data_IF_336372741703
#
_entry.id   IF_336372741703
#
_cell.length_a   1.000
_cell.length_b   1.000
_cell.length_c   1.000
_cell.angle_alpha   90.00
_cell.angle_beta   90.00
_cell.angle_gamma   90.00
#
_symmetry.space_group_name_H-M   'P 1'
#
loop_
_entity.id
_entity.type
_entity.pdbx_description
1 polymer ?
#
# COMPACT_ATOMS: atom_id res chain seq x y z
N UNK A 1 -6.36 36.49 -12.37
CA UNK A 1 -7.68 36.19 -11.44
C UNK A 1 -7.30 35.40 -10.50
N UNK A 2 -7.36 34.67 -9.10
CA UNK A 2 -6.92 34.07 -7.80
C UNK A 2 -7.00 32.75 -8.45
N UNK A 3 -6.09 32.22 -8.55
CA UNK A 3 -6.35 30.59 -8.70
C UNK A 3 -6.98 29.48 -7.30
N UNK A 4 -6.47 30.03 -6.35
CA UNK A 4 -7.03 29.02 -5.07
C UNK A 4 -8.68 29.79 -4.98
N UNK A 5 -9.37 30.47 -5.38
CA UNK A 5 -10.17 30.79 -5.36
C UNK A 5 -11.21 30.10 -6.34
N UNK A 6 -10.81 30.00 -7.57
CA UNK A 6 -11.43 29.26 -9.09
C UNK A 6 -11.43 27.84 -8.54
N UNK A 7 -10.31 27.27 -7.97
CA UNK A 7 -9.92 26.06 -7.34
C UNK A 7 -11.12 25.73 -6.26
N UNK A 8 -11.30 26.33 -5.00
CA UNK A 8 -12.04 25.98 -4.12
C UNK A 8 -13.79 26.26 -4.48
N UNK A 9 -14.17 27.41 -5.75
CA UNK A 9 -15.62 27.40 -6.45
C UNK A 9 -15.79 26.13 -6.99
N UNK A 10 -14.64 25.86 -8.04
CA UNK A 10 -14.80 24.69 -8.65
C UNK A 10 -15.19 23.05 -7.86
N UNK A 11 -14.68 23.32 -6.65
CA UNK A 11 -14.76 22.14 -5.76
C UNK A 11 -16.43 22.01 -5.56
N UNK A 12 -17.04 23.36 -4.90
CA UNK A 12 -18.03 23.79 -4.41
C UNK A 12 -19.70 24.01 -5.48
N UNK A 13 -19.24 24.56 -7.18
CA UNK A 13 -19.93 24.80 -7.45
C UNK A 13 -20.17 23.55 -9.28
N UNK A 14 -19.23 22.28 -9.32
CA UNK A 14 -19.46 21.71 -10.17
C UNK A 14 -20.25 20.14 -9.85
N UNK A 15 -20.74 20.08 -10.61
CA UNK A 15 -21.58 18.61 -10.75
C UNK A 15 -20.91 17.28 -10.47
N UNK A 16 -21.06 16.81 -10.16
CA UNK A 16 -20.37 15.40 -9.71
C UNK A 16 -20.06 14.20 -11.22
N UNK A 17 -20.30 14.96 -12.21
CA UNK A 17 -20.06 14.00 -13.47
C UNK A 17 -18.47 13.83 -14.20
N UNK A 18 -17.53 14.20 -13.31
CA UNK A 18 -15.89 13.93 -13.91
C UNK A 18 -15.77 15.17 -14.63
N UNK A 19 -16.77 16.21 -14.79
CA UNK A 19 -16.15 17.13 -15.99
C UNK A 19 -14.98 18.19 -15.29
N UNK A 20 -14.15 18.17 -16.22
CA UNK A 20 -13.08 19.27 -16.13
C UNK A 20 -13.34 20.84 -16.39
N UNK A 21 -13.25 21.35 -15.70
CA UNK A 21 -12.56 23.17 -16.13
C UNK A 21 -11.88 23.64 -15.97
N UNK A 22 -11.32 24.51 -16.92
CA UNK A 22 -10.14 24.68 -16.79
C UNK A 22 -10.25 26.25 -15.96
N UNK A 23 -8.46 26.30 -15.05
CA UNK A 23 -8.70 27.16 -14.34
C UNK A 23 -7.53 28.68 -15.01
N UNK A 24 -8.65 29.73 -15.08
CA UNK A 24 -8.71 30.28 -16.47
C UNK A 24 -7.36 31.69 -15.72
N UNK A 25 -6.96 31.88 -14.01
CA UNK A 25 -6.14 32.28 -13.84
C UNK A 25 -4.62 31.54 -14.13
N UNK A 26 -4.51 30.69 -14.76
CA UNK A 26 -3.09 30.16 -15.28
C UNK A 26 -2.86 30.10 -16.87
N UNK A 27 -1.25 30.67 -16.93
CA UNK A 27 -0.92 30.71 -18.35
C UNK A 27 -1.57 29.05 -19.09
N UNK A 28 -1.81 29.92 -20.54
CA UNK A 28 -1.86 29.04 -21.37
C UNK A 28 -1.12 27.76 -22.01
N UNK A 29 -0.10 28.23 -21.61
CA UNK A 29 1.66 27.33 -21.44
C UNK A 29 1.34 26.02 -20.06
N UNK A 30 0.76 26.37 -19.36
CA UNK A 30 0.60 25.51 -18.00
C UNK A 30 -0.64 25.20 -17.72
N UNK A 31 -1.56 24.80 -18.61
CA UNK A 31 -3.04 24.14 -18.72
C UNK A 31 -3.55 23.37 -17.08
N UNK A 32 -4.20 23.59 -16.20
CA UNK A 32 -4.95 22.86 -15.36
C UNK A 32 -6.34 22.44 -15.14
N UNK A 33 -7.02 21.74 -14.76
CA UNK A 33 -8.47 21.75 -14.45
C UNK A 33 -9.29 21.34 -13.23
N UNK A 34 -9.98 22.27 -12.77
CA UNK A 34 -10.54 21.58 -11.72
C UNK A 34 -11.97 20.75 -12.05
N UNK A 35 -11.94 19.77 -11.03
CA UNK A 35 -13.27 18.68 -10.80
C UNK A 35 -13.60 18.42 -10.05
N UNK A 36 -15.18 17.72 -10.41
CA UNK A 36 -15.81 17.03 -9.17
C UNK A 36 -16.02 16.02 -9.53
N UNK A 37 -16.11 14.60 -9.44
CA UNK A 37 -16.41 13.20 -9.81
C UNK A 37 -17.00 12.50 -8.49
N UNK A 38 -18.08 11.67 -8.42
CA UNK A 38 -18.71 11.54 -7.09
C UNK A 38 -18.31 12.00 -6.05
N UNK A 39 -18.27 11.50 -5.26
CA UNK A 39 -17.40 11.92 -4.00
C UNK A 39 -16.20 12.62 -3.97
N UNK A 40 -15.38 12.20 -5.19
CA UNK A 40 -13.94 13.56 -5.05
C UNK A 40 -13.88 14.57 -5.81
N UNK A 41 -13.29 15.29 -5.47
CA UNK A 41 -12.73 16.83 -6.02
C UNK A 41 -11.20 16.88 -6.04
N UNK A 42 -10.74 17.39 -6.87
CA UNK A 42 -9.81 17.90 -6.60
C UNK A 42 -9.23 18.99 -8.25
N UNK A 43 -7.64 18.65 -8.70
CA UNK A 43 -7.05 19.22 -9.86
C UNK A 43 -6.30 18.32 -10.83
N UNK A 44 -6.54 18.71 -11.71
CA UNK A 44 -5.93 17.80 -13.10
C UNK A 44 -4.47 18.79 -13.70
N UNK A 45 -3.68 17.91 -13.92
CA UNK A 45 -2.87 18.48 -15.24
C UNK A 45 -2.61 17.52 -15.99
N UNK A 46 -2.14 17.68 -17.31
CA UNK A 46 -2.55 16.42 -18.46
C UNK A 46 -0.44 16.05 -18.25
N UNK A 47 -0.32 14.75 -18.58
CA UNK A 47 0.37 14.28 -18.93
C UNK A 47 0.81 13.73 -20.17
N UNK A 48 1.96 14.09 -20.80
CA UNK A 48 2.44 13.56 -22.07
C UNK A 48 2.56 12.03 -22.20
N UNK A 49 3.08 11.64 -21.04
CA UNK A 49 3.79 10.12 -20.87
C UNK A 49 2.59 8.93 -20.12
N UNK A 50 2.43 7.98 -20.55
CA UNK A 50 1.73 6.76 -20.04
C UNK A 50 2.42 6.38 -18.82
N UNK A 51 2.49 7.43 -17.66
CA UNK A 51 2.82 6.88 -16.60
C UNK A 51 1.38 6.08 -16.05
N UNK A 52 1.45 5.29 -15.29
CA UNK A 52 0.61 4.56 -14.12
C UNK A 52 1.25 4.97 -12.52
N UNK A 53 0.11 5.55 -12.04
CA UNK A 53 0.37 6.39 -10.56
C UNK A 53 -0.52 6.05 -9.97
N UNK A 54 -0.78 5.74 -8.53
CA UNK A 54 -1.76 5.49 -7.89
C UNK A 54 -0.80 6.26 -6.26
N UNK A 55 -1.03 6.95 -5.67
CA UNK A 55 -0.41 7.29 -4.37
C UNK A 55 -1.68 7.66 -3.27
N UNK A 56 -1.49 7.33 -2.04
CA UNK A 56 -2.13 8.08 -0.93
C UNK A 56 -2.09 8.13 0.28
N UNK A 57 -2.44 9.44 0.96
CA UNK A 57 -2.21 9.59 2.44
C UNK A 57 -4.06 10.13 3.22
N UNK A 58 -3.67 9.65 4.13
CA UNK A 58 -4.91 10.13 4.72
C UNK A 58 -5.36 11.46 4.14
N UNK A 59 -6.47 11.53 3.68
CA UNK A 59 -7.41 12.82 3.15
C UNK A 59 -6.93 13.06 1.39
N UNK A 60 -5.81 12.49 0.99
CA UNK A 60 -5.29 13.08 -0.37
C UNK A 60 -4.68 11.84 -1.38
N UNK A 61 -5.02 11.87 -2.62
CA UNK A 61 -4.33 11.02 -3.35
C UNK A 61 -3.85 11.62 -4.86
N UNK A 62 -2.71 11.38 -5.16
CA UNK A 62 -1.81 11.86 -6.35
C UNK A 62 -2.37 10.31 -7.16
N UNK A 63 -2.99 10.43 -8.44
CA UNK A 63 -3.41 9.62 -9.53
C UNK A 63 -3.31 9.96 -11.20
N UNK A 64 -2.98 8.85 -11.97
CA UNK A 64 -3.31 8.88 -13.29
C UNK A 64 -4.48 8.26 -13.84
N UNK A 65 -5.39 8.94 -14.77
CA UNK A 65 -6.58 8.70 -15.26
C UNK A 65 -6.07 8.68 -17.06
N UNK A 66 -6.75 8.24 -17.49
CA UNK A 66 -7.13 8.07 -18.51
C UNK A 66 -8.63 8.91 -19.31
N UNK A 67 -8.24 9.89 -20.04
CA UNK A 67 -9.69 10.78 -20.45
C UNK A 67 -9.79 10.33 -21.92
N UNK A 68 -11.29 10.27 -22.62
CA UNK A 68 -11.24 10.57 -24.25
C UNK A 68 -12.02 12.24 -24.08
N UNK A 69 -11.00 12.57 -24.96
CA UNK A 69 -11.07 13.80 -25.24
C UNK A 69 -11.27 14.51 -27.00
N UNK A 70 -12.14 14.68 -27.37
CA UNK A 70 -12.08 14.65 -29.06
C UNK A 70 -11.91 13.28 -29.50
N UNK A 71 -12.20 12.13 -29.09
CA UNK A 71 -11.80 11.47 -29.54
C UNK A 71 -10.21 10.47 -29.53
N UNK A 72 -9.63 11.42 -28.42
CA UNK A 72 -8.38 11.02 -28.34
C UNK A 72 -8.07 10.71 -26.59
N UNK A 73 -7.01 9.47 -26.37
CA UNK A 73 -7.38 8.69 -24.78
C UNK A 73 -5.78 10.22 -24.74
N UNK A 74 -6.17 10.86 -23.85
CA UNK A 74 -5.20 11.78 -22.92
C UNK A 74 -5.02 11.37 -21.71
N UNK A 75 -3.92 11.73 -20.75
CA UNK A 75 -3.55 11.51 -19.39
C UNK A 75 -3.33 12.73 -18.47
N UNK A 76 -4.12 12.24 -17.53
CA UNK A 76 -4.11 13.32 -16.48
C UNK A 76 -3.61 12.82 -15.40
N UNK A 77 -3.12 13.82 -14.54
CA UNK A 77 -2.22 13.42 -13.18
C UNK A 77 -3.43 14.37 -12.27
N UNK A 78 -3.87 13.03 -11.28
CA UNK A 78 -4.72 14.43 -10.61
C UNK A 78 -4.23 14.35 -9.03
N UNK A 79 -4.22 15.12 -8.48
CA UNK A 79 -4.45 15.41 -7.11
C UNK A 79 -5.92 15.89 -6.24
N UNK A 80 -6.22 15.06 -5.80
CA UNK A 80 -7.76 14.35 -5.57
C UNK A 80 -7.91 14.22 -3.76
N UNK A 81 -9.09 14.78 -3.17
CA UNK A 81 -9.74 14.34 -2.19
C UNK A 81 -11.12 13.60 -2.28
N UNK A 82 -11.04 13.33 -1.04
CA UNK A 82 -13.03 12.61 -0.80
C UNK A 82 -13.65 13.59 0.16
N UNK A 83 -12.38 13.53 1.38
CA UNK A 83 -13.22 14.45 2.66
C UNK A 83 -13.33 15.86 2.62
N UNK A 84 -14.49 15.94 2.43
CA UNK A 84 -15.58 17.21 2.14
C UNK A 84 -15.26 18.42 2.92
N UNK A 85 -15.39 17.99 4.51
CA UNK A 85 -14.85 19.22 5.28
C UNK A 85 -13.67 19.45 5.31
N UNK A 86 -12.50 19.03 4.84
CA UNK A 86 -11.54 20.02 4.58
C UNK A 86 -11.02 20.57 2.99
N UNK A 87 -12.36 20.39 2.59
CA UNK A 87 -12.11 20.58 1.02
C UNK A 87 -11.14 22.40 0.79
N UNK A 88 -11.33 23.40 1.84
CA UNK A 88 -10.46 24.82 1.69
C UNK A 88 -9.46 24.61 1.55
N UNK A 89 -9.00 23.64 3.06
CA UNK A 89 -7.47 23.27 3.17
C UNK A 89 -6.60 22.95 1.87
N UNK A 90 -7.28 21.45 1.21
CA UNK A 90 -6.68 20.89 0.59
C UNK A 90 -6.77 21.88 -0.91
N UNK A 91 -7.37 22.76 -0.97
CA UNK A 91 -7.53 23.52 -2.01
C UNK A 91 -6.35 24.22 -2.10
N UNK A 92 -5.48 24.72 -1.05
CA UNK A 92 -4.16 25.39 -1.07
C UNK A 92 -3.22 24.63 -1.54
N UNK A 93 -3.01 23.10 -0.94
CA UNK A 93 -2.62 22.32 -1.47
C UNK A 93 -2.68 21.63 -3.24
N UNK A 94 -3.73 21.72 -3.87
CA UNK A 94 -3.80 21.73 -4.82
C UNK A 94 -3.28 23.34 -5.79
N UNK A 95 -3.82 24.25 -5.37
CA UNK A 95 -3.30 25.55 -5.99
C UNK A 95 -1.35 25.36 -6.07
N UNK A 96 -1.17 24.83 -4.80
CA UNK A 96 0.65 25.00 -5.38
C UNK A 96 1.00 23.94 -6.35
N UNK A 97 -0.18 22.50 -6.63
CA UNK A 97 0.32 21.43 -7.74
C UNK A 97 0.46 22.22 -9.01
N UNK A 98 -0.26 23.08 -9.19
CA UNK A 98 -1.47 23.77 -10.80
C UNK A 98 -0.39 25.07 -10.49
N UNK A 99 0.40 25.68 -10.03
CA UNK A 99 1.10 26.67 -9.88
C UNK A 99 2.61 26.82 -10.91
N UNK A 100 2.39 27.55 -11.94
CA UNK A 100 3.39 27.12 -12.80
C UNK A 100 4.85 27.13 -12.51
N UNK A 101 5.15 28.31 -11.35
CA UNK A 101 6.14 28.76 -10.51
C UNK A 101 7.28 29.79 -11.08
N UNK A 102 8.11 29.98 -10.77
CA UNK A 102 9.88 30.60 -11.77
C UNK A 102 10.04 29.97 -12.76
N UNK A 103 9.46 30.60 -14.22
CA UNK A 103 9.85 30.09 -15.47
C UNK A 103 9.89 28.94 -15.63
N UNK A 104 8.41 28.74 -15.14
CA UNK A 104 7.73 27.03 -15.38
C UNK A 104 8.37 25.53 -14.87
N UNK A 105 10.02 26.12 -13.68
CA UNK A 105 10.58 25.14 -13.98
C UNK A 105 9.91 24.39 -12.80
N UNK A 106 9.11 24.41 -11.83
CA UNK A 106 8.31 23.68 -11.14
C UNK A 106 7.01 22.44 -11.88
N UNK A 107 6.18 23.16 -12.80
CA UNK A 107 5.60 22.52 -13.48
C UNK A 107 6.12 21.43 -14.21
N UNK A 108 7.16 21.87 -14.78
CA UNK A 108 8.55 20.85 -15.78
C UNK A 108 8.53 19.58 -14.71
N UNK A 109 9.26 20.05 -13.82
CA UNK A 109 9.93 19.26 -12.51
C UNK A 109 8.27 18.24 -12.04
N UNK A 110 7.01 18.61 -12.02
CA UNK A 110 6.16 17.86 -11.61
C UNK A 110 5.88 17.03 -12.38
N UNK A 111 5.92 17.44 -14.06
CA UNK A 111 5.62 16.19 -14.99
C UNK A 111 6.62 15.24 -15.53
N UNK A 112 7.60 15.75 -14.92
CA UNK A 112 8.69 14.99 -15.46
C UNK A 112 9.27 13.81 -13.85
N UNK A 113 8.92 14.03 -13.05
CA UNK A 113 8.74 13.32 -11.63
C UNK A 113 7.67 13.58 -11.00
N UNK A 114 6.17 13.20 -10.82
CA UNK A 114 5.31 13.54 -10.04
C UNK A 114 5.35 12.95 -8.61
N UNK A 115 6.30 11.54 -8.44
CA UNK A 115 6.51 11.33 -6.82
C UNK A 115 7.82 12.00 -6.32
N UNK A 116 8.28 12.45 -6.76
CA UNK A 116 9.21 13.86 -6.06
C UNK A 116 8.59 14.78 -5.39
N UNK A 117 7.97 15.53 -6.09
CA UNK A 117 6.49 16.38 -5.60
C UNK A 117 5.94 15.33 -4.51
N UNK A 118 5.03 14.24 -4.78
CA UNK A 118 4.01 14.06 -3.54
C UNK A 118 4.87 13.61 -2.28
N UNK A 119 6.19 12.97 -2.48
CA UNK A 119 6.91 12.58 -1.26
C UNK A 119 7.11 13.69 -0.18
N UNK A 120 7.78 14.81 -0.86
CA UNK A 120 7.46 16.07 0.00
C UNK A 120 6.31 17.06 0.59
N UNK A 121 5.60 16.37 0.03
CA UNK A 121 4.00 16.65 0.59
C UNK A 121 3.82 15.55 1.28
N UNK A 122 3.70 14.33 1.31
CA UNK A 122 3.57 12.77 2.16
C UNK A 122 4.32 13.10 3.47
N UNK A 123 6.04 13.81 3.79
CA UNK A 123 6.33 13.91 4.84
C UNK A 123 5.98 15.36 5.55
N UNK A 124 5.44 16.10 4.71
CA UNK A 124 4.97 17.73 5.26
C UNK A 124 3.89 17.32 6.20
N UNK A 125 2.76 16.50 5.46
CA UNK A 125 1.24 16.26 5.84
C UNK A 125 0.94 15.57 6.82
N UNK A 126 2.11 14.14 7.00
CA UNK A 126 2.34 13.50 7.58
C UNK A 126 1.08 12.00 6.96
N UNK A 127 2.09 10.90 7.31
CA UNK A 127 1.37 9.58 7.16
C UNK A 127 2.18 8.45 7.88
N UNK A 128 2.53 8.56 8.91
CA UNK A 128 3.72 7.73 9.57
C UNK A 128 2.98 6.57 10.35
N UNK A 129 1.27 6.57 10.20
CA UNK A 129 0.42 5.80 11.10
C UNK A 129 -0.02 4.22 9.96
N UNK A 130 -0.27 4.41 8.56
CA UNK A 130 -1.12 3.31 7.83
C UNK A 130 -0.54 2.34 7.22
N UNK A 131 1.05 2.74 6.61
CA UNK A 131 1.39 1.72 5.62
C UNK A 131 1.62 0.21 6.26
N UNK A 132 1.35 -0.32 5.63
CA UNK A 132 1.96 -2.07 5.66
C UNK A 132 3.10 -1.35 4.80
N UNK A 133 4.66 -1.84 5.19
CA UNK A 133 5.52 -1.64 4.08
C UNK A 133 5.67 -2.35 3.25
N UNK A 134 6.04 -1.84 2.42
CA UNK A 134 6.32 -2.86 0.98
C UNK A 134 6.68 -4.23 0.92
N UNK A 135 7.77 -4.37 1.64
CA UNK A 135 8.13 -5.28 2.05
C UNK A 135 7.36 -6.65 3.32
N UNK A 136 6.71 -6.05 4.03
CA UNK A 136 5.77 -7.35 4.61
C UNK A 136 4.83 -7.56 3.61
N UNK A 137 4.04 -6.95 2.57
CA UNK A 137 3.68 -7.37 1.25
C UNK A 137 4.12 -8.45 0.57
N UNK A 138 5.33 -8.19 0.36
CA UNK A 138 6.33 -8.35 -0.15
C UNK A 138 6.39 -10.00 -0.29
N UNK A 139 6.93 -10.37 1.16
CA UNK A 139 7.11 -11.31 2.01
C UNK A 139 5.63 -12.38 1.73
N UNK A 140 4.67 -11.77 2.03
CA UNK A 140 3.13 -12.16 1.67
C UNK A 140 3.62 -13.52 0.32
N UNK A 141 3.67 -12.57 -0.57
CA UNK A 141 3.42 -12.81 -2.00
C UNK A 141 4.55 -14.23 -2.67
N UNK A 142 5.52 -14.05 -1.64
CA UNK A 142 6.92 -14.92 -2.30
C UNK A 142 5.98 -16.15 -1.53
N UNK A 143 6.26 -16.12 -0.24
CA UNK A 143 5.41 -17.36 0.37
C UNK A 143 4.24 -18.09 -0.58
N UNK A 144 3.32 -17.51 -0.98
CA UNK A 144 2.36 -17.51 -1.86
C UNK A 144 2.91 -18.32 -3.25
N UNK A 145 4.22 -17.57 -3.78
CA UNK A 145 4.72 -18.06 -4.87
C UNK A 145 4.93 -19.50 -4.64
N UNK A 146 5.86 -19.39 -2.96
CA UNK A 146 6.51 -20.35 -2.97
C UNK A 146 5.50 -22.23 -2.72
N UNK A 147 4.13 -21.77 -2.17
CA UNK A 147 2.96 -22.86 -2.04
C UNK A 147 2.54 -23.02 -3.43
N UNK A 148 2.58 -22.00 -4.43
CA UNK A 148 2.32 -21.96 -5.76
C UNK A 148 3.19 -23.18 -6.56
N UNK A 149 4.53 -22.81 -6.17
CA UNK A 149 5.53 -23.79 -6.85
C UNK A 149 5.19 -25.07 -6.16
N UNK A 150 5.10 -25.59 -5.04
CA UNK A 150 4.82 -27.07 -4.66
C UNK A 150 3.52 -27.58 -5.22
N UNK A 151 2.43 -26.94 -5.79
CA UNK A 151 1.18 -27.08 -6.07
C UNK A 151 0.38 -27.05 -4.45
N UNK A 152 0.41 -25.94 -3.71
CA UNK A 152 0.09 -25.81 -2.62
C UNK A 152 -1.30 -24.96 -2.55
N UNK A 153 -2.67 -25.48 -2.67
CA UNK A 153 -3.84 -24.79 -2.14
C UNK A 153 -3.43 -23.60 -1.51
N UNK A 154 -3.80 -22.51 -1.58
CA UNK A 154 -3.64 -21.31 -0.59
C UNK A 154 -4.72 -20.64 -0.15
N UNK A 155 -5.18 -19.94 0.78
CA UNK A 155 -6.31 -19.08 0.87
C UNK A 155 -5.58 -17.15 1.91
N UNK A 156 -5.67 -16.27 0.84
CA UNK A 156 -4.28 -15.14 1.25
C UNK A 156 -5.78 -14.42 2.63
N UNK A 157 -5.45 -14.23 3.40
CA UNK A 157 -5.98 -13.44 4.23
C UNK A 157 -5.52 -12.92 4.93
N UNK A 158 -4.19 -12.44 5.44
CA UNK A 158 -3.87 -11.20 5.65
C UNK A 158 -4.33 -9.50 5.22
N UNK A 159 -4.96 -9.56 3.86
CA UNK A 159 -5.29 -8.42 3.01
C UNK A 159 -7.06 -8.44 3.86
N UNK A 160 -7.36 -8.95 4.22
CA UNK A 160 -8.52 -8.87 4.43
C UNK A 160 -9.00 -8.82 5.96
N UNK A 161 -7.75 -8.93 7.36
CA UNK A 161 -7.94 -8.65 8.36
C UNK A 161 -8.00 -10.49 9.10
N UNK A 162 -7.61 -11.14 8.68
CA UNK A 162 -7.59 -12.95 9.04
C UNK A 162 -6.67 -12.65 10.10
N UNK A 163 -6.97 -14.09 11.36
CA UNK A 163 -6.16 -14.33 12.15
C UNK A 163 -4.63 -15.13 11.95
N UNK A 164 -4.85 -15.46 10.35
CA UNK A 164 -3.47 -15.98 9.65
C UNK A 164 -3.40 -15.01 8.77
N UNK A 165 -2.24 -15.22 7.79
CA UNK A 165 -1.49 -14.36 6.48
C UNK A 165 -2.15 -15.50 5.90
N UNK A 166 -1.81 -16.39 5.73
CA UNK A 166 -2.51 -17.16 4.71
C UNK A 166 -2.58 -18.77 5.24
N UNK A 167 -3.80 -19.43 4.68
CA UNK A 167 -4.31 -20.57 5.27
C UNK A 167 -4.01 -21.88 4.17
N UNK A 168 -3.61 -22.77 4.08
CA UNK A 168 -3.55 -24.22 3.09
C UNK A 168 -4.37 -25.34 3.40
N UNK A 169 -5.36 -26.40 3.01
CA UNK A 169 -5.82 -27.54 3.54
C UNK A 169 -5.12 -28.14 4.56
N UNK A 170 -4.00 -27.70 4.98
CA UNK A 170 -3.29 -28.88 5.74
C UNK A 170 -2.13 -27.62 7.12
N UNK A 171 -2.46 -26.81 6.98
CA UNK A 171 -1.45 -25.78 7.84
C UNK A 171 -1.64 -24.43 7.60
N UNK A 172 -1.72 -23.77 8.40
CA UNK A 172 -1.47 -22.16 8.66
C UNK A 172 -0.59 -21.06 8.51
N UNK A 173 -0.22 -19.83 8.09
CA UNK A 173 0.93 -19.59 7.92
C UNK A 173 1.04 -17.79 8.47
N UNK A 174 1.77 -17.37 9.47
CA UNK A 174 1.95 -16.31 9.49
C UNK A 174 3.16 -15.93 9.18
N UNK A 175 3.33 -14.55 8.52
CA UNK A 175 4.24 -14.37 7.56
C UNK A 175 4.86 -12.76 7.89
N UNK A 176 5.93 -12.77 8.82
CA UNK A 176 6.84 -11.82 9.37
C UNK A 176 7.77 -11.11 8.59
N UNK A 177 8.13 -10.33 8.56
CA UNK A 177 9.99 -9.67 7.95
C UNK A 177 10.12 -8.23 7.93
N UNK A 178 11.22 -8.20 7.52
CA UNK A 178 12.77 -7.37 8.38
C UNK A 178 13.50 -6.82 7.43
N UNK A 179 13.89 -5.77 7.20
CA UNK A 179 14.61 -4.80 6.27
C UNK A 179 16.34 -4.67 7.65
N UNK A 180 15.65 -4.86 9.24
CA UNK A 180 16.93 -4.94 9.91
C UNK A 180 18.40 -6.10 9.54
N UNK A 181 19.32 -5.67 9.44
CA UNK A 181 20.56 -6.66 9.68
C UNK A 181 20.57 -7.70 10.38
N UNK A 182 20.87 -7.13 11.69
CA UNK A 182 20.81 -8.19 12.86
C UNK A 182 19.88 -8.36 13.53
N UNK A 183 18.67 -7.71 14.05
CA UNK A 183 17.39 -8.01 14.59
C UNK A 183 16.25 -9.09 13.84
N UNK A 184 16.38 -10.08 14.68
CA UNK A 184 15.71 -11.18 14.71
C UNK A 184 14.20 -11.21 15.60
N UNK A 185 13.87 -10.08 16.29
CA UNK A 185 12.71 -9.69 17.46
C UNK A 185 11.60 -9.63 16.29
N UNK A 186 10.41 -10.52 16.20
CA UNK A 186 9.07 -10.55 15.63
C UNK A 186 8.28 -9.82 16.75
N UNK A 187 7.45 -8.87 16.16
CA UNK A 187 6.15 -8.65 17.02
C UNK A 187 5.08 -8.81 16.70
N UNK A 188 4.51 -9.11 17.76
CA UNK A 188 3.29 -10.05 17.65
C UNK A 188 2.40 -9.21 18.11
N UNK A 189 1.65 -8.85 17.15
CA UNK A 189 0.87 -7.44 17.65
C UNK A 189 -0.84 -7.95 18.30
N UNK A 190 -1.31 -8.91 18.29
CA UNK A 190 -2.60 -9.39 18.45
C UNK A 190 -2.79 -10.74 18.79
N UNK A 191 -3.16 -10.97 20.24
CA UNK A 191 -3.71 -11.99 21.06
C UNK A 191 -3.63 -12.91 20.27
N UNK A 192 -4.62 -13.11 19.03
CA UNK A 192 -5.16 -14.33 18.32
C UNK A 192 -4.17 -14.58 17.31
N UNK A 193 -2.82 -13.83 16.96
CA UNK A 193 -2.33 -13.97 16.01
C UNK A 193 -1.08 -15.59 15.91
N UNK A 194 -1.41 -16.21 16.84
CA UNK A 194 -0.07 -17.53 16.95
C UNK A 194 -1.28 -18.84 18.26
N UNK A 195 -2.52 -17.86 18.05
CA UNK A 195 -3.62 -18.93 18.73
C UNK A 195 -4.04 -20.13 17.84
N UNK A 196 -3.87 -21.51 18.06
CA UNK A 196 -3.79 -22.32 17.04
C UNK A 196 -5.80 -22.80 17.18
N UNK A 197 -6.27 -21.68 16.06
CA UNK A 197 -7.65 -21.80 16.33
C UNK A 197 -8.35 -22.94 15.66
N UNK A 198 -8.07 -23.66 14.81
CA UNK A 198 -8.62 -24.65 13.69
C UNK A 198 -7.98 -26.09 14.36
N UNK A 199 -7.26 -26.41 15.01
CA UNK A 199 -6.80 -27.36 14.76
C UNK A 199 -5.62 -27.98 13.48
N UNK A 200 -5.37 -27.55 13.11
CA UNK A 200 -4.16 -27.19 11.75
C UNK A 200 -2.98 -26.63 12.37
N UNK A 201 -1.52 -26.99 12.30
CA UNK A 201 -0.91 -26.50 12.46
C UNK A 201 -0.04 -25.10 12.14
N UNK A 202 0.39 -24.33 12.79
CA UNK A 202 0.63 -23.17 12.08
C UNK A 202 2.38 -22.66 12.29
N UNK A 203 2.66 -22.77 11.44
CA UNK A 203 3.85 -21.92 11.15
C UNK A 203 4.34 -20.40 11.37
N UNK A 204 5.08 -20.35 11.92
CA UNK A 204 5.85 -18.03 11.49
C UNK A 204 6.86 -18.93 10.03
N UNK A 205 6.96 -17.67 9.07
CA UNK A 205 7.66 -17.57 8.34
C UNK A 205 7.97 -16.41 8.69
N UNK A 206 9.86 -15.72 8.58
CA UNK A 206 10.10 -14.95 8.99
C UNK A 206 11.30 -15.20 7.48
N UNK A 207 10.87 -13.54 6.83
CA UNK A 207 11.87 -12.96 5.82
C UNK A 207 12.43 -11.79 6.22
N UNK A 208 13.97 -11.99 5.58
CA UNK A 208 15.14 -11.35 5.86
C UNK A 208 15.09 -10.49 4.74
N UNK A 209 15.36 -9.00 4.09
CA UNK A 209 15.19 -8.01 3.38
C UNK A 209 16.40 -7.46 3.46
N UNK A 210 17.03 -7.12 2.07
CA UNK A 210 17.87 -5.95 2.15
C UNK A 210 17.20 -4.80 0.36
N UNK A 211 17.14 -3.67 0.81
CA UNK A 211 16.78 -3.09 0.00
C UNK A 211 18.13 -2.78 -1.64
N UNK A 212 17.50 -3.23 -2.40
CA UNK A 212 18.56 -3.31 -3.76
C UNK A 212 17.57 -2.25 -4.57
N UNK A 213 18.55 -1.98 -6.03
CA UNK A 213 18.27 -1.44 -7.18
C UNK A 213 18.19 -2.50 -8.39
N UNK A 214 18.36 -4.16 -7.85
CA UNK A 214 17.61 -5.12 -8.49
C UNK A 214 17.57 -5.96 -7.64
N UNK A 215 16.25 -6.59 -7.53
CA UNK A 215 15.82 -7.60 -6.49
C UNK A 215 14.41 -7.62 -6.69
N UNK A 216 13.91 -8.75 -5.93
CA UNK A 216 12.60 -8.64 -5.88
C UNK A 216 11.38 -8.04 -5.45
N UNK A 217 10.05 -7.71 -6.50
CA UNK A 217 9.63 -6.81 -5.40
C UNK A 217 7.85 -7.01 -5.88
N UNK A 218 6.96 -6.33 -5.93
CA UNK A 218 5.70 -7.43 -5.62
C UNK A 218 5.00 -7.46 -7.16
N UNK A 219 5.47 -6.27 -8.08
CA UNK A 219 4.92 -6.23 -8.85
C UNK A 219 5.51 -7.86 -9.67
N UNK A 220 7.17 -7.53 -9.76
CA UNK A 220 7.38 -8.76 -10.13
C UNK A 220 7.37 -10.43 -9.89
N UNK A 221 7.33 -10.72 -8.53
CA UNK A 221 6.24 -11.90 -7.90
C UNK A 221 4.61 -12.53 -8.66
N UNK A 222 4.04 -11.04 -8.44
CA UNK A 222 2.39 -11.39 -8.87
C UNK A 222 2.57 -11.39 -10.50
N UNK A 223 3.79 -11.52 -11.48
CA UNK A 223 3.53 -11.21 -12.95
C UNK A 223 4.04 -12.85 -13.16
N UNK A 224 5.22 -13.22 -11.70
CA UNK A 224 5.58 -14.88 -12.15
C UNK A 224 4.36 -15.46 -11.02
N UNK A 225 3.59 -15.12 -10.60
CA UNK A 225 2.19 -16.11 -10.14
C UNK A 225 0.75 -16.39 -10.87
N UNK A 226 0.56 -15.24 -11.79
CA UNK A 226 -0.03 -14.75 -12.86
C UNK A 226 0.48 -15.67 -14.30
N UNK A 227 1.74 -16.25 -14.26
CA UNK A 227 2.16 -16.85 -15.25
C UNK A 227 2.06 -18.52 -14.59
N UNK A 228 2.07 -18.70 -13.44
CA UNK A 228 2.11 -19.76 -12.71
C UNK A 228 0.42 -20.59 -12.79
N UNK A 229 -0.56 -19.20 -13.16
CA UNK A 229 -2.24 -19.88 -13.29
C UNK A 229 -2.74 -19.20 -12.13
N UNK A 230 -2.04 -18.37 -11.20
CA UNK A 230 -2.85 -17.76 -10.44
C UNK A 230 -3.86 -16.59 -10.80
N UNK A 231 -5.04 -16.43 -10.38
CA UNK A 231 -5.68 -15.40 -10.92
C UNK A 231 -5.33 -14.06 -10.41
N UNK A 232 -5.18 -13.00 -11.67
CA UNK A 232 -4.70 -11.73 -11.28
C UNK A 232 -5.87 -10.89 -10.30
N UNK A 233 -6.95 -11.00 -10.93
CA UNK A 233 -7.72 -10.26 -10.23
C UNK A 233 -7.63 -10.45 -8.56
N UNK A 234 -7.74 -11.77 -8.10
CA UNK A 234 -7.26 -12.47 -6.68
C UNK A 234 -6.35 -11.30 -5.74
N UNK A 235 -5.19 -11.24 -6.70
CA UNK A 235 -3.92 -10.85 -6.42
C UNK A 235 -4.38 -8.84 -6.43
N UNK A 236 -4.78 -8.54 -7.41
CA UNK A 236 -4.82 -6.94 -7.33
C UNK A 236 -6.03 -6.85 -6.86
N UNK A 237 -7.09 -7.64 -6.43
CA UNK A 237 -8.41 -7.47 -5.32
C UNK A 237 -7.31 -7.51 -3.61
N UNK A 238 -6.55 -8.06 -3.54
CA UNK A 238 -6.06 -7.97 -2.35
C UNK A 238 -4.90 -7.06 -1.61
N UNK A 239 -3.90 -7.09 -2.92
CA UNK A 239 -3.17 -5.72 -3.09
C UNK A 239 -3.69 -4.41 -2.79
N UNK A 240 -5.04 -4.21 -3.24
CA UNK A 240 -5.65 -2.80 -3.27
C UNK A 240 -6.25 -2.73 -1.68
N UNK A 241 -6.10 -3.89 -1.32
CA UNK A 241 -7.05 -3.96 0.67
C UNK A 241 -6.05 -3.32 1.39
N UNK A 242 -4.38 -3.68 0.59
CA UNK A 242 -3.39 -3.36 1.56
C UNK A 242 -3.11 -1.84 1.31
N UNK A 243 -3.59 -0.83 0.62
CA UNK A 243 -3.37 0.20 -0.04
C UNK A 243 -2.12 0.06 -1.05
N UNK A 244 -2.06 -1.29 -1.73
CA UNK A 244 -1.07 -1.45 -3.12
C UNK A 244 -1.68 -1.44 -4.04
N UNK A 245 -2.78 -0.93 -4.83
CA UNK A 245 -3.72 -0.55 -6.10
C UNK A 245 -2.60 -0.66 -6.64
N UNK A 246 -2.79 -1.08 -8.70
CA UNK A 246 -2.17 -1.05 -9.68
C UNK A 246 -1.49 0.37 -9.33
N UNK A 247 -0.08 0.91 -9.90
CA UNK A 247 0.21 2.06 -10.22
C UNK A 247 0.65 2.65 -9.07
N UNK A 248 0.75 2.23 -7.78
CA UNK A 248 1.71 2.64 -6.31
C UNK A 248 3.20 2.20 -6.77
N UNK A 249 3.77 3.05 -6.44
CA UNK A 249 4.91 3.25 -6.46
C UNK A 249 5.70 2.15 -5.57
N UNK A 250 4.77 1.94 -4.18
CA UNK A 250 5.53 0.94 -3.46
C UNK A 250 5.60 -0.64 -4.04
N UNK A 251 4.94 -1.17 -5.06
CA UNK A 251 4.74 -2.47 -5.43
C UNK A 251 6.50 -2.58 -6.22
N UNK A 252 6.46 -1.02 -6.79
CA UNK A 252 8.20 -1.38 -7.23
C UNK A 252 9.40 -1.54 -6.66
N UNK A 253 9.40 -0.86 -5.52
CA UNK A 253 10.42 -1.31 -4.60
C UNK A 253 10.96 -2.66 -4.86
N UNK A 254 12.08 -2.72 -4.83
CA UNK A 254 12.73 -4.20 -4.85
C UNK A 254 14.25 -4.19 -3.81
N UNK A 255 13.66 -5.79 -3.29
CA UNK A 255 14.20 -6.11 -2.23
C UNK A 255 14.89 -7.48 -2.86
N UNK A 256 16.56 -7.29 -2.39
CA UNK A 256 17.31 -8.65 -2.26
C UNK A 256 16.83 -9.49 -0.75
N UNK A 257 15.93 -11.14 -1.27
CA UNK A 257 15.85 -11.65 -0.29
C UNK A 257 17.49 -12.25 0.68
N UNK A 258 17.56 -12.31 1.95
CA UNK A 258 18.74 -12.82 2.35
C UNK A 258 18.25 -14.13 3.31
N UNK A 259 17.64 -14.55 3.91
CA UNK A 259 16.82 -15.36 4.53
C UNK A 259 15.27 -15.23 4.13
N UNK A 260 15.03 -16.56 4.64
CA UNK A 260 13.77 -17.09 4.49
C UNK A 260 13.56 -18.54 5.26
N UNK A 261 12.73 -17.90 7.20
CA UNK A 261 13.00 -19.48 7.53
C UNK A 261 11.34 -19.66 8.18
N UNK A 262 11.68 -20.86 8.40
CA UNK A 262 10.42 -21.22 8.78
C UNK A 262 10.02 -21.56 9.93
N UNK A 263 9.28 -21.21 11.41
CA UNK A 263 9.26 -21.88 12.68
C UNK A 263 8.24 -22.62 13.10
N UNK A 264 8.32 -24.00 13.60
CA UNK A 264 6.73 -24.26 13.94
C UNK A 264 6.56 -23.76 15.70
N UNK A 265 4.79 -23.27 15.05
CA UNK A 265 4.20 -22.17 16.25
C UNK A 265 3.78 -24.01 17.15
N UNK A 266 4.84 -24.32 17.54
CA UNK A 266 4.33 -25.36 18.57
C UNK A 266 3.92 -25.16 20.74
N UNK A 267 4.18 -26.41 21.33
CA UNK A 267 4.41 -25.90 22.78
C UNK A 267 5.93 -25.11 22.99
N UNK A 268 6.90 -25.31 22.36
CA UNK A 268 8.00 -24.89 22.38
C UNK A 268 7.85 -23.93 21.71
N UNK A 269 7.92 -23.02 21.04
CA UNK A 269 7.71 -21.67 20.52
C UNK A 269 7.20 -20.72 21.38
N UNK A 270 7.46 -19.81 21.59
CA UNK A 270 7.48 -18.72 22.61
C UNK A 270 6.12 -18.08 22.32
N UNK A 271 4.77 -18.33 22.83
CA UNK A 271 3.40 -17.86 22.42
C UNK A 271 2.72 -17.68 23.75
N UNK A 272 1.73 -16.20 24.15
CA UNK A 272 1.00 -16.19 24.88
C UNK A 272 -0.58 -16.04 24.12
N UNK A 273 -1.22 -17.28 24.52
CA UNK A 273 -2.67 -17.30 24.08
C UNK A 273 -3.38 -17.52 25.25
N UNK A 274 -4.93 -17.66 25.37
CA UNK A 274 -5.56 -17.59 26.03
C UNK A 274 -5.24 -18.88 27.59
N UNK A 275 -5.00 -19.97 27.33
CA UNK A 275 -3.74 -20.56 27.99
C UNK A 275 -2.60 -20.46 28.93
N UNK A 276 -2.71 -19.29 28.54
CA UNK A 276 -0.93 -18.99 29.42
C UNK A 276 -1.71 -18.14 30.36
N UNK A 277 -2.80 -17.46 30.49
CA UNK A 277 -3.64 -17.33 31.55
C UNK A 277 -4.28 -17.77 32.52
N UNK A 278 -4.98 -17.32 34.09
CA UNK A 278 -4.87 -18.19 35.11
C UNK A 278 -6.74 -18.71 34.47
N UNK A 279 -6.67 -20.05 34.46
CA UNK A 279 -7.74 -20.24 34.10
C UNK A 279 -8.54 -20.32 32.41
N UNK A 280 -7.09 -20.37 31.61
CA UNK A 280 -7.24 -20.61 29.95
C UNK A 280 -8.14 -19.07 29.90
N UNK A 281 -8.29 -18.47 29.90
CA UNK A 281 -8.65 -17.14 29.49
C UNK A 281 -7.84 -15.81 29.81
N UNK A 282 -7.77 -14.73 28.77
CA UNK A 282 -7.57 -13.41 28.76
C UNK A 282 -8.21 -12.76 30.08
N UNK A 283 -6.95 -12.09 31.06
CA UNK A 283 -7.77 -11.44 32.45
C UNK A 283 -8.90 -10.68 32.08
N UNK A 284 -10.00 -10.45 32.76
CA UNK A 284 -10.99 -9.32 32.44
C UNK A 284 -10.30 -7.93 32.52
N UNK A 285 -10.64 -6.89 31.51
CA UNK A 285 -10.20 -5.65 31.61
C UNK A 285 -8.77 -5.31 30.49
N UNK A 286 -8.12 -6.70 30.31
CA UNK A 286 -7.09 -6.71 28.75
C UNK A 286 -7.83 -6.83 27.54
N UNK A 287 -7.52 -5.65 26.95
CA UNK A 287 -8.18 -5.41 25.47
C UNK A 287 -7.67 -5.78 24.46
N UNK A 288 -6.10 -5.65 25.20
CA UNK A 288 -4.97 -5.46 24.02
C UNK A 288 -3.83 -5.99 24.61
N UNK A 289 -2.56 -6.82 23.80
CA UNK A 289 -1.84 -7.55 24.50
C UNK A 289 -0.90 -7.69 22.73
N UNK A 290 0.41 -7.40 23.02
CA UNK A 290 1.64 -7.38 22.33
C UNK A 290 2.63 -7.50 23.15
N UNK A 291 4.06 -8.71 22.22
CA UNK A 291 5.14 -8.62 22.80
C UNK A 291 5.90 -8.84 21.78
N UNK A 292 6.98 -9.33 21.75
CA UNK A 292 8.43 -9.56 20.83
C UNK A 292 8.60 -11.15 20.88
N UNK A 293 8.80 -11.69 20.36
CA UNK A 293 9.55 -13.33 19.63
C UNK A 293 11.13 -12.71 19.66
N UNK A 294 12.14 -13.22 20.48
CA UNK A 294 13.58 -13.66 19.44
C UNK A 294 13.98 -14.59 19.06
N UNK A 295 13.75 -14.54 17.64
CA UNK A 295 14.00 -15.78 16.51
C UNK A 295 14.98 -16.11 17.00
N UNK A 296 16.16 -15.74 17.29
CA UNK A 296 17.66 -16.49 16.95
C UNK A 296 17.96 -17.22 17.93
N UNK A 297 16.65 -17.58 19.25
CA UNK A 297 16.74 -18.50 20.45
C UNK A 297 16.08 -19.84 19.91
N UNK A 298 15.32 -19.79 18.97
CA UNK A 298 14.51 -21.19 18.06
C UNK A 298 15.07 -21.85 16.93
N UNK A 299 15.02 -23.10 17.03
CA UNK A 299 14.86 -23.69 15.55
C UNK A 299 13.88 -23.27 14.77
N UNK A 300 14.78 -23.41 13.08
CA UNK A 300 13.96 -23.01 12.10
C UNK A 300 14.61 -23.87 10.86
N UNK A 301 13.58 -23.84 9.83
CA UNK A 301 13.80 -24.38 8.86
C UNK A 301 14.33 -23.44 8.13
N UNK A 302 14.95 -24.19 6.79
CA UNK A 302 14.91 -22.43 5.31
C UNK A 302 13.19 -22.75 4.68
N UNK A 303 12.33 -21.95 4.64
CA UNK A 303 11.66 -21.78 3.70
C UNK A 303 11.90 -21.90 2.81
N UNK A 304 12.63 -23.35 2.01
CA UNK A 304 12.58 -23.51 0.34
C UNK A 304 11.31 -23.58 -0.23
#
# INVERSE_FOLDING_TARGET
MNVLLEIRRGFSNLDKSGRMLAIEGLPTTCPAWVFREGETFGVAVELQTDLALSEGFAGARLRTVKRVIAGQTRHFLRLESSTEWLRNEFGVICEHMVAPGADETPREALLADPLVWWERWRHLLGNALVNRTSYDTLAEVLAIERLVSLGIKFDWRGPSGGTVDIQTPTESFEIKSTISRYDSRVHIAGQFQLALNSGQPLSLVHYRFEPSLQGESIDSVCKRLVTAGVQSALLEDSLARCGLEVGCSARKETFNVLEANVYLVDEYFPKVTPESFVGGVLPAGVVHLEYQVDLSALQSEPFH
#
